data_IF_879243842241
#
_entry.id   IF_879243842241
#
_cell.length_a   1.000
_cell.length_b   1.000
_cell.length_c   1.000
_cell.angle_alpha   90.00
_cell.angle_beta   90.00
_cell.angle_gamma   90.00
#
_symmetry.space_group_name_H-M   'P 1'
#
loop_
_entity.id
_entity.type
_entity.pdbx_description
1 polymer ?
#
# COMPACT_ATOMS: atom_id res chain seq x y z
N UNK A 1 -25.73 -17.00 30.45
CA UNK A 1 -26.50 -16.04 29.74
C UNK A 1 -26.83 -16.31 28.28
N UNK A 2 -27.43 -17.17 27.55
CA UNK A 2 -26.91 -17.18 26.11
C UNK A 2 -27.58 -15.86 25.31
N UNK A 3 -26.76 -15.01 25.27
CA UNK A 3 -27.61 -13.68 24.48
C UNK A 3 -28.30 -14.62 22.82
N UNK A 4 -29.24 -14.22 22.52
CA UNK A 4 -29.68 -14.39 21.48
C UNK A 4 -29.67 -13.55 20.31
N UNK A 5 -29.31 -13.94 18.68
CA UNK A 5 -28.84 -13.30 17.55
C UNK A 5 -29.99 -12.38 17.73
N UNK A 6 -29.38 -10.88 17.28
CA UNK A 6 -30.30 -10.21 17.03
C UNK A 6 -30.45 -9.33 15.26
N UNK A 7 -31.19 -9.94 14.50
CA UNK A 7 -30.74 -9.61 13.07
C UNK A 7 -31.24 -8.37 12.84
N UNK A 8 -31.86 -7.30 13.64
CA UNK A 8 -32.44 -6.24 13.12
C UNK A 8 -31.72 -4.92 13.67
N UNK A 9 -30.67 -5.16 14.62
CA UNK A 9 -29.61 -4.35 15.29
C UNK A 9 -28.51 -4.69 14.55
N UNK A 10 -28.12 -5.75 13.96
CA UNK A 10 -27.24 -6.04 13.04
C UNK A 10 -27.44 -5.29 11.34
N UNK A 11 -28.55 -5.48 11.00
CA UNK A 11 -28.93 -4.95 9.98
C UNK A 11 -29.15 -3.26 9.84
N UNK A 12 -29.52 -2.82 11.06
CA UNK A 12 -29.03 -1.03 11.30
C UNK A 12 -27.58 -0.92 11.21
N UNK A 13 -26.63 -2.10 12.01
CA UNK A 13 -25.13 -1.42 11.62
C UNK A 13 -24.70 -1.47 10.34
N UNK A 14 -24.98 -2.91 9.57
CA UNK A 14 -24.43 -2.94 8.07
C UNK A 14 -25.39 -1.67 7.14
N UNK A 15 -26.46 -0.67 7.88
CA UNK A 15 -26.92 -0.02 6.53
C UNK A 15 -26.18 1.71 7.30
N UNK A 16 -25.76 1.61 8.53
CA UNK A 16 -24.41 3.01 8.81
C UNK A 16 -23.19 2.67 7.79
N UNK A 17 -22.83 1.79 7.29
CA UNK A 17 -21.74 1.28 6.69
C UNK A 17 -21.63 1.54 5.61
N UNK A 18 -22.86 1.51 4.54
CA UNK A 18 -23.05 1.93 3.40
C UNK A 18 -23.20 3.47 3.06
N UNK A 19 -21.90 3.90 2.70
CA UNK A 19 -22.11 4.43 2.02
C UNK A 19 -22.77 5.38 0.52
N UNK A 20 -23.86 6.28 1.19
CA UNK A 20 -25.41 6.13 0.45
C UNK A 20 -24.67 7.47 -0.54
N UNK A 21 -24.61 7.76 -1.66
CA UNK A 21 -23.59 8.47 -2.76
C UNK A 21 -22.35 8.28 -3.26
N UNK A 22 -21.93 6.71 -2.85
CA UNK A 22 -20.57 6.50 -3.44
C UNK A 22 -20.95 5.89 -5.15
N UNK A 23 -20.52 6.54 -6.08
CA UNK A 23 -20.59 6.12 -7.52
C UNK A 23 -20.29 4.81 -7.66
N UNK A 24 -19.05 4.46 -7.46
CA UNK A 24 -18.69 2.56 -7.15
C UNK A 24 -19.56 1.50 -6.60
N UNK A 25 -19.80 2.00 -5.64
CA UNK A 25 -21.39 1.69 -4.73
C UNK A 25 -22.15 1.71 -5.43
N UNK A 26 -22.78 2.62 -5.84
CA UNK A 26 -24.22 2.36 -7.13
C UNK A 26 -23.74 1.68 -8.33
N UNK A 27 -22.43 1.35 -8.79
CA UNK A 27 -22.37 0.35 -10.32
C UNK A 27 -22.60 -0.63 -9.74
N UNK A 28 -21.71 -0.72 -8.25
CA UNK A 28 -21.98 -2.75 -8.23
C UNK A 28 -23.05 -3.27 -7.97
N UNK A 29 -24.06 -1.98 -7.08
CA UNK A 29 -25.43 -2.38 -6.82
C UNK A 29 -26.54 -2.60 -8.17
N UNK A 30 -25.91 -1.84 -9.15
CA UNK A 30 -26.64 -2.10 -10.33
C UNK A 30 -26.15 -3.42 -11.17
N UNK A 31 -25.37 -3.72 -11.02
CA UNK A 31 -24.44 -5.72 -11.38
C UNK A 31 -25.28 -5.99 -10.70
N UNK A 32 -25.17 -6.02 -9.00
CA UNK A 32 -25.90 -6.90 -8.38
C UNK A 32 -27.62 -7.44 -9.00
N UNK A 33 -28.38 -6.36 -9.34
CA UNK A 33 -29.20 -7.13 -10.38
C UNK A 33 -29.19 -7.74 -11.15
N UNK A 34 -28.14 -7.83 -12.21
CA UNK A 34 -28.00 -8.80 -13.09
C UNK A 34 -27.37 -10.63 -12.95
N UNK A 35 -26.41 -10.27 -11.13
CA UNK A 35 -26.53 -11.59 -10.78
C UNK A 35 -27.58 -12.07 -9.47
N UNK A 36 -28.85 -11.56 -9.30
CA UNK A 36 -29.91 -11.68 -8.44
C UNK A 36 -30.56 -12.71 -9.21
N UNK A 37 -30.88 -12.22 -11.05
CA UNK A 37 -31.43 -12.34 -11.50
C UNK A 37 -30.59 -14.01 -12.37
N UNK A 38 -29.98 -13.62 -12.60
CA UNK A 38 -29.10 -14.89 -12.42
C UNK A 38 -28.85 -15.47 -11.45
N UNK A 39 -29.27 -15.84 -10.10
CA UNK A 39 -29.35 -16.53 -8.68
C UNK A 39 -31.04 -17.08 -9.12
N UNK A 40 -32.30 -16.69 -9.44
CA UNK A 40 -33.47 -16.70 -9.51
C UNK A 40 -33.59 -18.04 -10.25
N UNK A 41 -32.26 -17.86 -11.78
CA UNK A 41 -32.49 -19.07 -12.76
C UNK A 41 -31.87 -19.99 -12.56
N UNK A 42 -30.46 -20.55 -11.94
CA UNK A 42 -29.64 -21.02 -11.54
C UNK A 42 -29.83 -22.19 -9.64
N UNK A 43 -30.83 -21.91 -9.37
CA UNK A 43 -31.41 -23.02 -7.91
C UNK A 43 -29.94 -22.60 -6.88
N UNK A 44 -29.67 -21.01 -5.99
CA UNK A 44 -29.72 -20.64 -5.02
C UNK A 44 -28.32 -20.50 -3.82
N UNK A 45 -27.50 -21.69 -4.52
CA UNK A 45 -26.78 -22.05 -2.99
C UNK A 45 -25.03 -21.41 -3.80
N UNK A 46 -24.82 -21.83 -5.15
CA UNK A 46 -23.51 -21.16 -5.70
C UNK A 46 -23.37 -19.56 -5.88
N UNK A 47 -24.48 -18.91 -5.84
CA UNK A 47 -24.25 -17.72 -6.21
C UNK A 47 -24.68 -16.44 -4.97
N UNK A 48 -24.93 -16.54 -3.71
CA UNK A 48 -24.82 -16.02 -2.95
C UNK A 48 -23.22 -16.05 -2.57
N UNK A 49 -22.40 -16.62 -2.61
CA UNK A 49 -21.13 -16.81 -2.60
C UNK A 49 -20.03 -16.49 -3.45
N UNK A 50 -20.64 -16.02 -4.80
CA UNK A 50 -20.04 -15.32 -6.07
C UNK A 50 -20.78 -13.72 -5.67
N UNK A 51 -21.39 -13.34 -4.68
CA UNK A 51 -21.59 -11.95 -4.25
C UNK A 51 -20.38 -11.18 -3.17
N UNK A 52 -19.34 -10.44 -3.11
CA UNK A 52 -18.98 -9.55 -2.70
C UNK A 52 -19.59 -8.79 -1.54
N UNK A 53 -19.09 -8.38 -0.34
CA UNK A 53 -19.13 -7.33 0.49
C UNK A 53 -20.56 -6.98 0.31
N UNK A 54 -20.35 -5.92 -0.57
CA UNK A 54 -20.81 -4.58 -0.53
C UNK A 54 -22.54 -5.09 -1.12
N UNK A 55 -22.69 -5.67 -2.56
CA UNK A 55 -23.54 -6.72 -2.58
C UNK A 55 -24.25 -7.29 -1.76
N UNK A 56 -23.81 -8.07 -0.77
CA UNK A 56 -24.55 -8.81 0.37
C UNK A 56 -24.99 -8.07 1.34
N UNK A 57 -24.28 -6.90 1.46
CA UNK A 57 -24.87 -5.50 2.35
C UNK A 57 -26.28 -5.01 1.86
N UNK A 58 -25.93 -5.05 0.51
CA UNK A 58 -27.53 -4.34 0.15
C UNK A 58 -28.61 -5.84 -0.51
N UNK A 59 -28.36 -6.62 -0.37
CA UNK A 59 -29.13 -7.80 -0.44
C UNK A 59 -29.52 -7.72 1.08
N UNK A 60 -28.71 -7.92 2.04
CA UNK A 60 -29.65 -8.03 3.86
C UNK A 60 -30.57 -6.72 3.95
N UNK A 61 -29.74 -5.56 3.33
CA UNK A 61 -30.66 -4.46 3.90
C UNK A 61 -32.35 -4.43 2.46
N UNK A 62 -32.43 -4.92 1.50
CA UNK A 62 -33.60 -5.16 0.20
C UNK A 62 -34.37 -6.22 0.57
N UNK A 63 -33.98 -7.16 1.65
CA UNK A 63 -34.40 -7.94 2.09
C UNK A 63 -35.72 -7.55 2.86
N UNK A 64 -37.36 -8.69 2.91
CA UNK A 64 -38.37 -8.23 4.00
C UNK A 64 -37.36 -9.13 5.05
N UNK A 65 -38.00 -8.20 6.60
CA UNK A 65 -37.41 -8.87 7.62
C UNK A 65 -38.47 -9.89 8.10
N UNK A 66 -39.13 -10.39 7.85
CA UNK A 66 -40.38 -11.64 7.99
C UNK A 66 -40.00 -12.91 7.56
N UNK A 67 -38.59 -12.73 6.59
CA UNK A 67 -37.82 -14.45 6.05
C UNK A 67 -36.64 -14.62 6.79
N UNK A 68 -36.63 -15.18 7.95
CA UNK A 68 -35.71 -15.87 8.98
C UNK A 68 -34.66 -16.41 8.22
N UNK A 69 -34.83 -17.57 7.05
CA UNK A 69 -33.94 -18.47 6.62
C UNK A 69 -33.15 -17.67 5.39
N UNK A 70 -33.80 -17.17 4.36
CA UNK A 70 -33.13 -16.37 3.78
C UNK A 70 -32.11 -15.46 4.21
N UNK A 71 -32.47 -14.99 5.11
CA UNK A 71 -31.68 -13.53 5.57
C UNK A 71 -30.23 -14.17 6.37
N UNK A 72 -30.48 -15.64 7.12
CA UNK A 72 -29.44 -15.93 8.05
C UNK A 72 -28.27 -16.33 6.69
N UNK A 73 -29.23 -17.38 5.55
CA UNK A 73 -27.90 -17.59 4.47
C UNK A 73 -26.98 -16.05 4.18
N UNK A 74 -27.75 -15.18 3.96
CA UNK A 74 -27.46 -13.99 3.20
C UNK A 74 -26.02 -13.02 4.38
N UNK A 75 -26.68 -13.26 5.77
CA UNK A 75 -25.95 -12.83 7.25
C UNK A 75 -24.68 -13.84 6.70
N UNK A 76 -24.55 -14.83 6.62
CA UNK A 76 -23.71 -16.28 6.85
C UNK A 76 -22.17 -15.57 5.93
N UNK A 77 -23.03 -15.75 4.64
CA UNK A 77 -22.04 -15.22 3.11
C UNK A 77 -21.61 -13.50 3.62
N UNK A 78 -22.64 -13.05 4.07
CA UNK A 78 -21.82 -11.27 4.27
C UNK A 78 -20.81 -11.79 5.59
N UNK A 79 -20.50 -12.34 6.40
CA UNK A 79 -19.67 -12.45 7.51
C UNK A 79 -18.35 -13.24 7.06
N UNK A 80 -18.63 -14.00 6.05
CA UNK A 80 -17.46 -14.82 5.63
C UNK A 80 -16.78 -13.85 4.40
N UNK A 81 -17.64 -13.20 3.97
CA UNK A 81 -17.24 -12.07 2.63
C UNK A 81 -16.41 -11.13 3.62
N UNK A 82 -16.82 -10.45 4.71
CA UNK A 82 -16.25 -9.53 5.61
C UNK A 82 -15.04 -10.01 5.37
N UNK A 83 -15.11 -10.79 6.22
CA UNK A 83 -13.55 -11.63 6.89
C UNK A 83 -12.79 -11.85 5.54
N UNK A 84 -13.00 -12.23 4.73
CA UNK A 84 -11.85 -12.13 3.72
C UNK A 84 -11.42 -10.55 3.15
N UNK A 85 -12.29 -10.00 2.77
CA UNK A 85 -12.02 -8.36 2.36
C UNK A 85 -11.64 -7.97 3.44
N UNK A 86 -11.41 -8.29 4.62
CA UNK A 86 -10.96 -7.60 6.19
C UNK A 86 -11.79 -6.16 6.77
N UNK A 87 -13.28 -6.33 6.36
CA UNK A 87 -14.12 -5.29 6.91
C UNK A 87 -14.37 -5.78 8.02
N UNK A 88 -13.35 -5.19 9.63
CA UNK A 88 -13.44 -5.20 10.62
C UNK A 88 -14.73 -4.96 10.98
N UNK A 89 -14.77 -3.31 10.88
CA UNK A 89 -16.14 -3.49 11.55
C UNK A 89 -17.66 -4.09 10.86
N UNK A 90 -17.93 -4.83 10.42
CA UNK A 90 -18.85 -5.73 10.10
C UNK A 90 -18.69 -6.93 10.73
N UNK A 91 -17.36 -7.76 10.99
CA UNK A 91 -17.42 -8.65 12.07
C UNK A 91 -17.29 -8.32 13.17
N UNK A 92 -16.52 -7.02 13.87
CA UNK A 92 -17.35 -7.04 14.89
C UNK A 92 -18.68 -6.65 15.38
N UNK A 93 -19.54 -5.97 14.74
CA UNK A 93 -20.74 -5.84 14.11
C UNK A 93 -21.80 -7.19 14.55
N UNK A 94 -20.57 -8.31 13.77
CA UNK A 94 -21.35 -9.75 13.78
C UNK A 94 -21.23 -10.29 14.96
N UNK A 95 -20.00 -10.08 15.51
CA UNK A 95 -19.83 -10.51 17.20
C UNK A 95 -20.96 -10.35 18.24
N UNK A 96 -20.68 -8.76 18.36
CA UNK A 96 -21.77 -7.88 19.35
C UNK A 96 -23.17 -8.07 19.23
N UNK A 97 -23.82 -8.54 17.93
CA UNK A 97 -25.32 -8.42 17.85
C UNK A 97 -25.12 -10.64 17.67
N UNK A 98 -24.37 -11.22 17.97
CA UNK A 98 -24.73 -12.77 17.97
C UNK A 98 -24.94 -13.36 16.86
N UNK A 99 -24.45 -12.86 15.43
CA UNK A 99 -24.92 -13.38 14.36
C UNK A 99 -23.50 -13.80 13.85
N UNK A 100 -23.00 -14.54 15.00
CA UNK A 100 -21.94 -15.89 14.36
C UNK A 100 -22.04 -17.14 14.21
N UNK A 101 -22.64 -17.93 13.01
CA UNK A 101 -23.07 -19.28 13.31
C UNK A 101 -22.45 -19.87 14.02
N UNK A 102 -23.56 -20.66 14.64
CA UNK A 102 -23.42 -21.03 15.68
C UNK A 102 -22.50 -22.85 15.81
N UNK A 103 -22.23 -23.29 14.29
CA UNK A 103 -20.88 -24.14 13.87
C UNK A 103 -19.77 -23.62 13.95
N UNK A 104 -19.81 -22.44 13.70
CA UNK A 104 -18.56 -21.66 13.86
C UNK A 104 -17.52 -21.47 15.40
N UNK A 105 -18.75 -21.16 16.16
CA UNK A 105 -18.15 -20.55 17.82
C UNK A 105 -17.27 -21.92 18.06
N UNK A 106 -16.93 -22.83 17.86
CA UNK A 106 -16.00 -23.65 18.01
C UNK A 106 -14.45 -23.26 17.73
N UNK A 107 -14.20 -23.06 16.57
CA UNK A 107 -13.21 -22.44 15.92
C UNK A 107 -12.82 -20.82 16.03
N UNK A 108 -14.07 -20.17 15.77
CA UNK A 108 -14.37 -18.83 15.88
C UNK A 108 -13.17 -17.79 16.79
N UNK A 109 -13.20 -18.14 17.82
CA UNK A 109 -12.40 -17.47 18.91
C UNK A 109 -11.11 -18.06 18.57
N UNK A 110 -10.57 -19.44 18.51
CA UNK A 110 -9.31 -19.84 18.18
C UNK A 110 -8.71 -19.71 17.16
N UNK A 111 -9.55 -18.90 15.72
CA UNK A 111 -8.90 -18.28 14.59
C UNK A 111 -8.87 -17.03 15.13
N UNK A 112 -9.71 -16.11 15.80
CA UNK A 112 -9.58 -14.94 15.87
C UNK A 112 -8.49 -14.27 17.11
N UNK A 113 -7.87 -15.31 18.08
CA UNK A 113 -7.09 -15.18 19.01
C UNK A 113 -5.50 -15.89 18.68
N UNK A 114 -5.75 -16.33 17.29
CA UNK A 114 -4.75 -17.26 16.80
C UNK A 114 -3.16 -16.82 17.03
N UNK A 115 -1.98 -17.61 18.13
CA UNK A 115 -1.05 -17.33 18.48
C UNK A 115 0.09 -18.68 18.42
N UNK A 116 0.84 -18.86 17.22
CA UNK A 116 1.49 -20.02 17.27
C UNK A 116 2.44 -19.82 16.15
N UNK A 117 3.24 -20.52 15.79
CA UNK A 117 4.16 -21.59 14.93
C UNK A 117 3.27 -22.05 13.62
N UNK A 118 3.92 -21.43 12.44
CA UNK A 118 3.14 -22.44 11.17
C UNK A 118 2.71 -24.13 11.00
N UNK A 119 3.53 -24.73 12.29
CA UNK A 119 2.45 -26.31 12.26
C UNK A 119 1.08 -26.42 12.81
N UNK A 120 1.31 -25.22 13.93
CA UNK A 120 -0.36 -25.02 14.96
C UNK A 120 -1.18 -24.38 14.21
N UNK A 121 -0.94 -23.79 13.27
CA UNK A 121 -1.75 -23.07 12.07
C UNK A 121 -2.04 -24.16 10.89
N UNK A 122 -1.29 -24.95 10.19
CA UNK A 122 -1.81 -25.94 9.76
C UNK A 122 -2.52 -26.99 10.68
N UNK A 123 -1.82 -27.52 11.74
CA UNK A 123 -3.06 -28.43 12.48
C UNK A 123 -4.39 -28.03 12.83
N UNK A 124 -4.03 -26.63 13.44
CA UNK A 124 -5.61 -26.04 13.76
C UNK A 124 -6.51 -25.90 12.08
N UNK A 125 -6.21 -25.66 11.05
CA UNK A 125 -7.43 -25.43 9.72
C UNK A 125 -7.45 -27.03 9.24
N UNK A 126 -6.63 -27.73 9.29
CA UNK A 126 -6.83 -29.27 8.94
C UNK A 126 -7.82 -29.66 9.96
N UNK A 127 -8.12 -29.30 11.17
CA UNK A 127 -9.18 -29.63 11.82
C UNK A 127 -10.74 -29.67 11.05
N UNK A 128 -10.65 -28.12 10.54
CA UNK A 128 -11.55 -27.76 10.04
C UNK A 128 -11.99 -28.43 8.18
N UNK A 129 -13.02 -28.77 8.22
CA UNK A 129 -13.52 -30.20 6.92
C UNK A 129 -14.17 -29.42 6.14
N UNK A 130 -14.68 -28.44 6.08
CA UNK A 130 -15.53 -27.51 5.42
C UNK A 130 -14.60 -25.99 4.82
N UNK A 131 -14.89 -26.48 3.53
CA UNK A 131 -13.74 -25.26 2.78
C UNK A 131 -13.85 -24.21 2.68
N UNK A 132 -15.12 -23.82 2.93
CA UNK A 132 -15.51 -22.27 3.26
C UNK A 132 -15.26 -21.90 4.83
N UNK A 133 -15.56 -23.02 5.67
CA UNK A 133 -14.98 -22.63 7.01
C UNK A 133 -13.59 -22.28 7.38
N UNK A 134 -12.82 -23.15 6.33
CA UNK A 134 -11.50 -23.05 6.26
C UNK A 134 -11.27 -22.24 5.76
N UNK A 135 -11.41 -21.17 4.76
CA UNK A 135 -11.09 -20.07 4.19
C UNK A 135 -11.46 -19.11 5.27
N UNK A 136 -12.34 -18.69 6.08
CA UNK A 136 -12.67 -17.95 7.00
C UNK A 136 -12.07 -17.95 7.58
N UNK A 137 -11.66 -19.43 8.54
CA UNK A 137 -10.69 -19.57 10.10
C UNK A 137 -9.13 -18.90 9.51
N UNK A 138 -8.93 -19.58 7.97
CA UNK A 138 -7.51 -19.18 7.58
C UNK A 138 -7.24 -17.94 7.69
N UNK A 139 -8.55 -16.84 6.92
CA UNK A 139 -8.24 -15.45 6.65
C UNK A 139 -8.25 -14.55 8.32
N UNK A 140 -8.92 -15.36 9.18
CA UNK A 140 -9.09 -14.91 10.59
C UNK A 140 -7.75 -15.26 11.14
N UNK A 141 -7.26 -16.38 11.77
CA UNK A 141 -5.96 -16.69 11.78
C UNK A 141 -4.72 -16.27 11.56
N UNK A 142 -4.46 -15.82 9.61
CA UNK A 142 -3.52 -15.04 9.47
C UNK A 142 -3.24 -13.83 9.50
N UNK A 143 -4.65 -13.27 9.92
CA UNK A 143 -4.70 -11.94 10.13
C UNK A 143 -3.71 -11.31 11.18
N UNK A 144 -4.00 -12.01 12.56
CA UNK A 144 -3.63 -11.79 13.74
C UNK A 144 -1.72 -12.08 13.97
N UNK A 145 -1.72 -13.44 12.96
CA UNK A 145 -0.42 -14.07 13.09
C UNK A 145 -0.01 -14.15 11.78
N UNK A 146 0.76 -12.91 11.16
CA UNK A 146 0.97 -13.10 9.48
C UNK A 146 1.86 -14.51 9.36
N UNK A 147 3.00 -13.71 10.63
CA UNK A 147 4.30 -14.66 10.33
C UNK A 147 4.29 -16.42 10.28
N UNK A 148 3.02 -17.00 10.68
CA UNK A 148 2.75 -18.28 11.03
C UNK A 148 2.41 -18.56 9.74
N UNK A 149 2.35 -17.92 8.26
CA UNK A 149 1.66 -18.37 6.79
C UNK A 149 3.23 -18.82 6.40
N UNK A 150 2.74 -19.89 5.80
CA UNK A 150 3.64 -20.71 5.01
C UNK A 150 3.16 -21.51 3.36
N UNK A 151 4.29 -21.83 2.76
CA UNK A 151 4.12 -22.58 1.32
C UNK A 151 2.42 -23.54 1.93
N UNK A 152 2.43 -24.65 2.95
CA UNK A 152 1.35 -25.44 2.91
C UNK A 152 0.32 -24.95 3.09
N UNK A 153 -0.22 -23.57 3.61
CA UNK A 153 -1.11 -22.94 3.88
C UNK A 153 -1.84 -22.44 2.45
N UNK A 154 -0.74 -21.42 1.35
CA UNK A 154 -0.95 -21.21 0.74
C UNK A 154 -1.23 -22.43 -0.76
N UNK A 155 -0.34 -23.61 -0.55
CA UNK A 155 -0.94 -24.57 -1.35
C UNK A 155 -2.28 -24.73 -1.14
N UNK A 156 -2.46 -24.94 0.23
CA UNK A 156 -4.46 -25.30 0.06
C UNK A 156 -5.02 -24.63 -0.44
N UNK A 157 -4.93 -23.50 -0.09
CA UNK A 157 -6.14 -22.05 -0.70
C UNK A 157 -5.59 -22.21 -2.38
N UNK A 158 -4.76 -22.70 -2.85
CA UNK A 158 -4.89 -22.40 -4.52
C UNK A 158 -5.77 -23.30 -5.24
N UNK A 159 -7.33 -22.88 -5.08
CA UNK A 159 -7.99 -23.47 -6.06
C UNK A 159 -9.17 -21.94 -6.30
N UNK A 160 -9.49 -21.96 -7.56
CA UNK A 160 -10.22 -21.11 -8.03
C UNK A 160 -11.21 -20.64 -7.23
N UNK A 161 -11.95 -21.67 -6.63
CA UNK A 161 -13.00 -21.53 -5.61
C UNK A 161 -12.65 -20.58 -4.16
N UNK A 162 -11.20 -20.11 -3.62
CA UNK A 162 -10.92 -19.86 -2.87
C UNK A 162 -9.59 -18.96 -3.27
N UNK A 163 -9.67 -18.29 -4.99
CA UNK A 163 -8.85 -17.52 -5.18
C UNK A 163 -8.53 -16.19 -4.14
N UNK A 164 -10.04 -15.22 -3.90
CA UNK A 164 -10.22 -14.23 -2.75
C UNK A 164 -9.07 -14.60 -1.50
N UNK A 165 -9.52 -16.02 -0.88
CA UNK A 165 -8.36 -16.41 0.37
C UNK A 165 -7.75 -16.58 0.36
N UNK A 166 -6.80 -17.16 -0.83
CA UNK A 166 -5.50 -17.39 -1.31
C UNK A 166 -4.87 -15.98 -1.59
N UNK A 167 -5.64 -14.82 -2.31
CA UNK A 167 -4.97 -13.93 -2.17
C UNK A 167 -4.68 -12.94 -0.57
N UNK A 168 -5.21 -13.09 -0.29
CA UNK A 168 -5.54 -12.13 1.10
C UNK A 168 -4.67 -13.16 2.13
N UNK A 169 -4.37 -14.28 2.49
CA UNK A 169 -3.43 -14.54 3.01
C UNK A 169 -1.34 -14.55 2.14
N UNK A 170 -1.86 -14.48 0.88
CA UNK A 170 -0.32 -14.01 -0.12
C UNK A 170 0.13 -12.92 0.42
N UNK A 171 -1.13 -11.89 -0.22
CA UNK A 171 -0.84 -10.25 0.69
C UNK A 171 -0.22 -10.55 2.32
N UNK A 172 -0.65 -11.02 3.04
CA UNK A 172 -0.05 -10.84 4.26
C UNK A 172 1.46 -11.37 4.57
N UNK A 173 1.35 -12.58 3.59
CA UNK A 173 2.49 -13.47 4.02
C UNK A 173 3.77 -12.34 3.19
N UNK A 174 3.27 -11.86 2.29
CA UNK A 174 4.40 -10.74 1.19
C UNK A 174 4.82 -9.57 2.64
N UNK A 175 3.53 -9.34 3.48
CA UNK A 175 3.77 -7.80 4.24
C UNK A 175 4.74 -8.05 5.76
N UNK A 176 5.12 -9.57 5.53
CA UNK A 176 5.96 -10.18 7.03
C UNK A 176 6.79 -10.85 6.41
N UNK A 177 6.99 -11.92 5.58
CA UNK A 177 8.14 -12.86 5.40
C UNK A 177 9.45 -12.31 4.96
N UNK A 178 10.41 -12.79 4.90
CA UNK A 178 11.77 -12.12 4.22
C UNK A 178 11.66 -12.84 3.44
N UNK A 179 11.47 -12.00 1.67
CA UNK A 179 10.79 -11.97 0.60
C UNK A 179 10.94 -13.21 0.00
N UNK A 180 12.45 -13.99 -0.50
CA UNK A 180 12.13 -14.85 -2.07
C UNK A 180 11.55 -15.90 -1.63
N UNK A 181 11.89 -16.91 -0.48
CA UNK A 181 11.36 -18.05 -0.59
C UNK A 181 9.18 -18.04 -0.91
N UNK A 182 8.93 -17.24 -0.08
CA UNK A 182 7.24 -17.17 -0.82
C UNK A 182 6.76 -16.06 -1.70
N UNK A 183 7.81 -15.38 -2.37
CA UNK A 183 7.34 -14.68 -3.72
C UNK A 183 7.48 -15.40 -4.46
N UNK A 184 8.54 -15.98 -4.62
CA UNK A 184 8.68 -17.17 -5.49
C UNK A 184 7.63 -18.38 -5.64
N UNK A 185 7.05 -19.04 -4.54
CA UNK A 185 6.15 -19.77 -4.43
C UNK A 185 4.90 -19.36 -5.34
N UNK A 186 4.58 -18.26 -4.46
CA UNK A 186 3.13 -17.05 -4.92
C UNK A 186 3.18 -17.12 -7.02
N UNK A 187 4.79 -16.66 -7.40
CA UNK A 187 5.23 -16.22 -8.77
C UNK A 187 4.72 -18.05 -9.44
N UNK A 188 5.41 -19.61 -8.82
CA UNK A 188 4.77 -20.42 -9.55
C UNK A 188 3.45 -21.15 -9.22
N UNK A 189 3.03 -20.69 -8.39
CA UNK A 189 1.36 -20.68 -8.09
C UNK A 189 0.65 -20.36 -9.09
N UNK A 190 1.04 -18.64 -9.38
CA UNK A 190 0.29 -17.93 -10.48
C UNK A 190 0.94 -18.55 -11.75
N UNK A 191 2.02 -18.89 -12.22
CA UNK A 191 2.48 -19.31 -13.28
C UNK A 191 1.64 -20.51 -13.90
N UNK A 192 1.35 -21.59 -12.63
CA UNK A 192 0.27 -23.60 -12.34
C UNK A 192 -1.17 -22.91 -13.30
N UNK A 193 -1.64 -21.59 -12.65
CA UNK A 193 -3.11 -21.52 -12.50
C UNK A 193 -2.96 -20.04 -12.75
N UNK A 194 -2.99 -19.24 -14.02
CA UNK A 194 -2.91 -18.15 -13.98
C UNK A 194 -4.51 -17.68 -13.81
N UNK A 195 -5.45 -18.46 -13.55
CA UNK A 195 -7.07 -18.15 -13.50
C UNK A 195 -7.02 -17.61 -12.00
N UNK A 196 -6.04 -17.87 -11.04
CA UNK A 196 -6.47 -17.82 -9.43
C UNK A 196 -6.08 -15.98 -9.43
N UNK A 197 -5.14 -15.58 -10.45
CA UNK A 197 -4.73 -13.82 -10.56
C UNK A 197 -6.65 -13.20 -11.10
N UNK A 198 -7.67 -13.34 -11.86
CA UNK A 198 -9.08 -12.87 -12.33
C UNK A 198 -9.29 -12.65 -11.25
N UNK A 199 -8.98 -12.57 -9.88
CA UNK A 199 -9.87 -11.84 -8.99
C UNK A 199 -9.80 -10.14 -8.84
N UNK A 200 -9.99 -10.23 -8.01
CA UNK A 200 -10.38 -8.16 -7.43
C UNK A 200 -8.77 -7.81 -7.72
N UNK A 201 -8.93 -6.52 -8.26
CA UNK A 201 -7.81 -5.83 -8.76
C UNK A 201 -6.17 -6.72 -8.90
N UNK A 202 -6.04 -7.33 -9.95
CA UNK A 202 -4.80 -8.13 -10.05
C UNK A 202 -3.58 -7.22 -10.38
N UNK A 203 -3.32 -5.70 -10.70
CA UNK A 203 -2.33 -5.17 -10.80
C UNK A 203 -1.47 -4.53 -9.29
N UNK A 204 -2.55 -4.54 -8.58
CA UNK A 204 -2.07 -4.02 -7.20
C UNK A 204 -1.87 -4.95 -6.71
N UNK A 205 -1.63 -6.06 -6.80
CA UNK A 205 -1.40 -7.49 -6.01
C UNK A 205 0.13 -8.36 -6.85
N UNK A 206 0.40 -8.41 -7.79
CA UNK A 206 1.05 -8.25 -9.11
C UNK A 206 2.49 -7.12 -8.46
N UNK A 207 2.07 -6.19 -8.71
CA UNK A 207 3.13 -4.71 -8.10
C UNK A 207 3.72 -5.10 -6.78
N UNK A 208 2.77 -5.45 -5.86
CA UNK A 208 3.17 -5.89 -4.67
C UNK A 208 4.26 -7.17 -4.19
N UNK A 209 3.97 -7.76 -5.24
CA UNK A 209 4.35 -9.10 -5.49
C UNK A 209 6.25 -8.75 -6.15
N UNK A 210 6.36 -7.63 -7.06
CA UNK A 210 7.67 -7.41 -8.04
C UNK A 210 8.25 -6.59 -7.13
N UNK A 211 7.58 -5.47 -5.66
CA UNK A 211 8.51 -4.92 -4.97
C UNK A 211 8.77 -6.27 -3.83
N UNK A 212 8.18 -6.91 -3.48
CA UNK A 212 8.31 -8.52 -2.52
C UNK A 212 9.63 -8.82 -3.20
N UNK A 213 9.55 -9.10 -4.19
CA UNK A 213 10.75 -9.93 -4.71
C UNK A 213 12.21 -9.73 -4.70
N UNK A 214 13.30 -10.20 -4.28
CA UNK A 214 14.35 -9.94 -4.41
C UNK A 214 15.58 -10.94 -5.16
N UNK A 215 14.71 -11.18 -6.23
CA UNK A 215 15.68 -11.96 -7.38
C UNK A 215 15.76 -11.04 -8.65
N UNK A 216 16.47 -11.34 -9.43
CA UNK A 216 17.22 -10.68 -10.19
C UNK A 216 16.35 -10.72 -11.66
N UNK A 217 15.42 -12.59 -11.49
CA UNK A 217 14.94 -12.96 -12.47
C UNK A 217 12.94 -12.65 -12.66
N UNK A 218 13.22 -11.70 -12.06
CA UNK A 218 11.88 -10.91 -11.69
C UNK A 218 11.09 -11.00 -13.33
N UNK A 219 11.81 -10.25 -14.54
CA UNK A 219 10.71 -10.46 -15.59
C UNK A 219 10.96 -11.79 -16.39
N UNK A 220 11.55 -12.96 -16.09
CA UNK A 220 11.81 -14.41 -16.56
C UNK A 220 10.26 -14.91 -16.12
N UNK A 221 9.89 -14.44 -14.34
CA UNK A 221 8.85 -14.92 -13.97
C UNK A 221 7.79 -14.70 -14.30
N UNK A 222 7.65 -13.05 -14.48
CA UNK A 222 6.25 -12.02 -15.14
C UNK A 222 6.11 -12.72 -16.66
N UNK A 223 6.67 -12.90 -17.35
CA UNK A 223 6.84 -13.24 -19.09
C UNK A 223 5.48 -14.23 -19.24
N UNK A 224 4.98 -15.16 -18.50
CA UNK A 224 3.52 -16.30 -19.07
C UNK A 224 2.55 -15.13 -18.35
N UNK A 225 2.65 -14.17 -17.85
CA UNK A 225 1.18 -13.38 -17.01
C UNK A 225 1.51 -11.74 -17.36
N UNK A 226 2.56 -11.76 -18.14
CA UNK A 226 2.43 -10.29 -18.62
C UNK A 226 1.19 -9.53 -18.90
N UNK A 227 0.44 -10.06 -19.60
CA UNK A 227 -1.22 -9.85 -19.90
C UNK A 227 -1.85 -9.17 -18.90
N UNK A 228 -1.35 -9.57 -17.70
CA UNK A 228 -2.28 -9.17 -16.39
C UNK A 228 -1.50 -8.26 -16.11
N UNK A 229 -0.91 -7.69 -16.58
CA UNK A 229 0.21 -6.73 -15.97
C UNK A 229 -0.51 -5.39 -16.27
N UNK A 230 -1.12 -4.40 -15.72
CA UNK A 230 -1.49 -2.87 -15.75
C UNK A 230 -0.30 -2.22 -15.64
N UNK A 231 -0.96 -0.86 -14.94
CA UNK A 231 0.20 0.24 -14.90
C UNK A 231 0.58 0.21 -13.17
N UNK A 232 0.34 -0.78 -12.19
CA UNK A 232 1.05 -0.35 -10.59
C UNK A 232 2.36 -1.65 -11.10
N UNK A 233 2.02 -2.52 -11.52
CA UNK A 233 2.93 -3.53 -12.19
C UNK A 233 3.62 -3.44 -12.69
N UNK A 234 3.73 -2.27 -13.82
CA UNK A 234 4.61 -1.35 -14.42
C UNK A 234 5.61 -0.57 -14.12
N UNK A 235 4.85 0.06 -13.47
CA UNK A 235 5.73 1.66 -12.29
C UNK A 235 6.70 0.15 -11.28
N UNK A 236 6.16 -1.13 -10.60
CA UNK A 236 7.13 -1.83 -9.73
C UNK A 236 8.22 -2.33 -10.44
N UNK A 237 8.25 -2.32 -11.81
CA UNK A 237 8.87 -3.36 -12.65
C UNK A 237 10.05 -2.09 -13.05
N UNK A 238 9.25 -0.95 -13.39
CA UNK A 238 10.06 0.34 -13.43
C UNK A 238 11.00 1.03 -12.82
N UNK A 239 11.10 0.76 -11.35
CA UNK A 239 11.26 0.90 -10.13
C UNK A 239 12.71 -0.19 -10.13
N UNK A 240 12.37 -0.85 -9.91
CA UNK A 240 13.74 -2.41 -9.79
C UNK A 240 14.24 -1.62 -11.13
N UNK A 241 14.09 -1.70 -12.41
CA UNK A 241 14.87 -1.25 -13.26
C UNK A 241 15.63 0.04 -12.91
N UNK A 242 15.36 1.13 -12.36
CA UNK A 242 15.89 1.97 -11.52
C UNK A 242 17.09 1.68 -10.79
N UNK A 243 16.44 0.77 -9.80
CA UNK A 243 17.69 0.16 -9.03
C UNK A 243 18.87 -0.25 -10.07
N UNK A 244 18.44 -1.15 -10.59
CA UNK A 244 19.25 -2.28 -11.48
C UNK A 244 19.98 -1.16 -12.44
N UNK A 245 20.16 0.02 -12.39
CA UNK A 245 21.19 1.03 -13.58
C UNK A 245 19.66 1.04 -15.03
N UNK A 246 19.43 0.07 -15.38
CA UNK A 246 18.72 -0.37 -16.72
C UNK A 246 17.44 0.87 -16.95
N UNK A 247 18.45 1.66 -17.15
CA UNK A 247 17.37 3.66 -17.48
C UNK A 247 16.26 3.20 -18.73
N UNK A 248 17.20 2.41 -19.38
CA UNK A 248 16.15 2.49 -20.98
C UNK A 248 14.93 1.71 -20.74
N UNK A 249 15.49 0.36 -19.96
CA UNK A 249 14.26 -0.50 -19.59
C UNK A 249 13.11 0.01 -18.60
N UNK A 250 13.42 0.87 -17.46
CA UNK A 250 12.48 1.86 -16.84
C UNK A 250 11.84 2.56 -17.76
N UNK A 251 12.17 3.18 -18.76
CA UNK A 251 11.59 4.42 -19.68
C UNK A 251 10.60 3.53 -20.42
N UNK A 252 11.11 2.12 -21.21
CA UNK A 252 10.06 1.61 -21.81
C UNK A 252 8.85 0.86 -21.28
N UNK A 253 9.14 0.27 -20.09
CA UNK A 253 8.03 -0.03 -19.01
C UNK A 253 7.15 0.67 -18.42
N UNK A 254 7.49 2.20 -18.03
CA UNK A 254 6.64 3.70 -18.25
C UNK A 254 6.14 4.39 -19.10
N UNK A 255 6.32 4.12 -20.47
CA UNK A 255 6.09 4.74 -21.99
C UNK A 255 4.92 4.53 -21.92
N UNK A 256 4.17 3.30 -21.45
CA UNK A 256 2.33 3.56 -22.14
C UNK A 256 1.59 3.96 -20.99
N UNK A 257 1.74 4.63 -19.98
CA UNK A 257 1.25 4.74 -18.72
C UNK A 257 0.72 6.53 -19.26
N UNK A 258 -0.46 7.11 -18.78
CA UNK A 258 -0.74 8.19 -19.92
C UNK A 258 -1.22 8.59 -18.04
N UNK A 259 -1.82 10.24 -18.73
CA UNK A 259 -2.14 11.08 -17.67
C UNK A 259 -3.27 10.55 -16.80
N UNK A 260 -3.92 9.84 -17.53
CA UNK A 260 -5.53 9.56 -16.64
C UNK A 260 -5.04 8.31 -15.84
N UNK A 261 -4.29 8.00 -15.17
CA UNK A 261 -3.63 6.53 -14.55
C UNK A 261 -3.06 7.30 -13.27
N UNK A 262 -3.69 6.72 -12.62
CA UNK A 262 -3.70 7.08 -11.09
C UNK A 262 -1.96 7.34 -10.37
N UNK A 263 -1.19 6.05 -11.13
CA UNK A 263 0.30 6.14 -10.65
C UNK A 263 1.14 6.97 -12.02
N UNK A 264 0.46 7.98 -12.57
CA UNK A 264 1.00 8.38 -13.60
C UNK A 264 2.08 9.57 -12.88
N UNK A 265 2.04 10.06 -11.68
CA UNK A 265 2.90 11.23 -10.84
C UNK A 265 4.12 10.11 -10.80
N UNK A 266 3.86 8.89 -9.98
CA UNK A 266 5.12 8.02 -9.69
C UNK A 266 5.40 7.27 -11.37
N UNK A 267 4.98 7.76 -12.16
CA UNK A 267 5.75 7.33 -13.92
C UNK A 267 6.46 8.44 -14.09
N UNK A 268 6.48 9.38 -13.94
CA UNK A 268 6.86 10.41 -14.05
C UNK A 268 8.44 10.75 -13.87
N UNK A 269 8.24 10.42 -12.67
CA UNK A 269 9.60 10.60 -11.23
C UNK A 269 10.58 9.48 -12.07
N UNK A 270 9.81 8.21 -12.13
CA UNK A 270 10.72 6.70 -12.54
C UNK A 270 11.47 7.67 -13.95
N UNK A 271 10.27 8.58 -14.87
CA UNK A 271 11.38 9.21 -16.49
C UNK A 271 12.33 9.69 -16.32
N UNK A 272 11.95 10.46 -14.89
CA UNK A 272 12.96 11.65 -14.78
C UNK A 272 14.01 10.94 -13.85
N UNK A 273 14.26 10.09 -12.97
CA UNK A 273 15.25 9.33 -12.43
C UNK A 273 15.79 8.62 -13.70
N UNK A 274 15.20 7.88 -14.77
CA UNK A 274 15.98 7.05 -15.34
C UNK A 274 16.83 8.25 -16.76
N UNK A 275 16.08 9.36 -17.12
CA UNK A 275 16.81 10.32 -17.87
C UNK A 275 18.34 10.64 -17.56
N UNK A 276 18.41 11.18 -16.04
CA UNK A 276 18.80 11.78 -14.86
C UNK A 276 20.30 10.83 -15.11
N UNK A 277 19.87 9.47 -14.24
CA UNK A 277 20.89 8.20 -14.79
C UNK A 277 21.65 8.16 -16.71
N UNK A 278 20.72 8.42 -17.02
CA UNK A 278 21.10 8.89 -18.75
C UNK A 278 21.81 9.85 -19.49
N UNK A 279 21.76 10.88 -17.85
CA UNK A 279 22.22 12.30 -17.82
C UNK A 279 21.49 12.94 -19.44
N UNK A 280 20.36 13.21 -19.47
CA UNK A 280 19.24 13.53 -20.33
C UNK A 280 18.86 14.43 -19.65
N UNK A 281 19.56 15.43 -19.01
CA UNK A 281 18.48 16.36 -18.21
C UNK A 281 17.77 17.20 -18.81
N UNK A 282 17.39 17.73 -20.27
CA UNK A 282 16.58 18.66 -20.71
C UNK A 282 15.27 17.73 -20.51
N UNK A 283 15.19 16.38 -21.09
CA UNK A 283 14.25 15.09 -20.67
C UNK A 283 13.82 14.83 -19.42
N UNK A 284 15.06 15.05 -18.76
CA UNK A 284 14.47 14.92 -17.12
C UNK A 284 13.88 15.57 -16.04
N UNK A 285 13.89 17.12 -16.69
CA UNK A 285 12.93 18.50 -16.28
C UNK A 285 11.92 18.25 -17.07
N UNK A 286 11.78 17.91 -18.27
CA UNK A 286 10.11 17.81 -18.74
C UNK A 286 9.73 16.70 -18.23
N UNK A 287 10.12 15.25 -17.60
CA UNK A 287 9.80 14.33 -16.83
C UNK A 287 9.41 14.80 -15.67
N UNK A 288 10.21 15.24 -15.13
CA UNK A 288 9.94 16.37 -13.41
C UNK A 288 8.79 17.42 -13.39
N UNK A 289 8.40 17.85 -14.21
CA UNK A 289 7.15 18.63 -14.28
C UNK A 289 5.78 17.98 -14.30
N UNK A 290 5.52 16.60 -14.42
CA UNK A 290 4.63 15.82 -14.56
C UNK A 290 4.39 15.27 -13.01
N UNK A 291 5.54 15.78 -12.23
CA UNK A 291 5.24 15.38 -10.66
C UNK A 291 4.19 15.96 -9.68
N UNK A 292 3.08 15.46 -9.38
CA UNK A 292 2.20 16.28 -8.52
C UNK A 292 2.43 16.64 -7.64
N UNK A 293 3.13 16.01 -6.90
CA UNK A 293 3.50 16.31 -5.88
C UNK A 293 4.94 17.35 -5.84
N UNK A 294 4.15 18.90 -5.06
CA UNK A 294 5.21 19.44 -5.28
C UNK A 294 6.33 19.88 -5.16
N UNK A 295 6.74 19.02 -3.42
CA UNK A 295 8.36 19.08 -2.82
C UNK A 295 9.16 17.81 -3.36
N UNK A 296 8.35 16.43 -3.84
CA UNK A 296 8.71 15.69 -5.15
C UNK A 296 9.64 16.49 -6.20
N UNK A 297 8.60 17.33 -6.73
CA UNK A 297 8.82 18.02 -7.63
C UNK A 297 10.48 18.75 -7.74
N UNK A 298 10.24 19.32 -6.79
CA UNK A 298 11.74 20.49 -6.85
C UNK A 298 12.37 19.61 -5.85
N UNK A 299 12.93 18.22 -5.28
CA UNK A 299 13.79 17.43 -5.25
C UNK A 299 14.55 17.13 -6.18
N UNK A 300 13.14 16.66 -7.01
CA UNK A 300 13.94 16.15 -8.64
C UNK A 300 14.59 17.10 -9.08
N UNK A 301 14.17 18.32 -9.23
CA UNK A 301 15.02 19.50 -10.01
C UNK A 301 16.07 19.78 -9.60
N UNK A 302 16.42 19.95 -7.68
CA UNK A 302 17.81 20.36 -7.59
C UNK A 302 18.53 18.99 -7.67
N UNK A 303 18.02 17.81 -7.58
CA UNK A 303 18.94 16.68 -8.14
C UNK A 303 19.68 17.20 -9.48
N UNK A 304 18.49 17.38 -10.41
CA UNK A 304 19.14 17.70 -11.89
C UNK A 304 19.89 18.30 -12.06
N UNK A 305 19.47 20.30 -11.26
CA UNK A 305 20.55 21.22 -11.25
C UNK A 305 21.97 21.09 -10.62
N UNK A 306 22.12 20.03 -9.74
CA UNK A 306 23.29 19.41 -9.19
C UNK A 306 24.05 18.33 -10.35
N UNK A 307 23.58 17.59 -10.89
CA UNK A 307 24.36 16.92 -11.31
C UNK A 307 24.43 17.73 -12.98
N UNK A 308 23.45 18.89 -13.44
CA UNK A 308 24.02 19.66 -14.72
C UNK A 308 25.24 20.77 -14.25
N UNK A 309 25.25 20.64 -12.72
CA UNK A 309 25.95 21.92 -12.49
C UNK A 309 25.40 23.30 -12.91
N UNK A 310 24.31 23.02 -12.50
CA UNK A 310 23.51 24.63 -12.63
C UNK A 310 23.01 25.31 -11.21
N UNK A 311 23.82 25.82 -10.64
CA UNK A 311 23.90 26.45 -9.90
C UNK A 311 22.88 27.43 -9.41
N UNK A 312 22.27 28.11 -11.24
CA UNK A 312 21.07 29.44 -10.77
C UNK A 312 19.51 28.64 -10.42
N UNK A 313 20.21 27.27 -11.26
CA UNK A 313 18.50 26.28 -11.11
C UNK A 313 18.39 25.97 -9.74
N UNK A 314 19.71 24.96 -9.52
CA UNK A 314 19.62 24.79 -8.18
C UNK A 314 18.93 25.38 -7.16
N UNK A 315 19.64 26.71 -6.98
CA UNK A 315 19.33 27.91 -5.81
C UNK A 315 17.36 27.97 -5.77
N UNK A 316 17.10 28.52 -6.95
CA UNK A 316 16.02 28.86 -6.97
C UNK A 316 14.74 27.48 -6.80
N UNK A 317 15.40 26.16 -7.25
CA UNK A 317 14.70 24.81 -6.35
C UNK A 317 14.43 24.78 -5.20
N UNK A 318 15.78 24.99 -4.46
CA UNK A 318 15.90 24.89 -3.18
C UNK A 318 15.45 26.10 -2.01
N UNK A 319 15.31 27.19 -2.94
CA UNK A 319 14.91 28.30 -2.14
C UNK A 319 13.44 28.21 -2.08
N UNK A 320 12.61 27.87 -3.20
CA UNK A 320 10.91 26.80 -3.37
C UNK A 320 10.99 26.09 -2.41
N UNK A 321 11.74 25.44 -2.41
CA UNK A 321 11.67 23.41 -1.60
C UNK A 321 11.74 24.21 0.38
N UNK A 322 12.16 25.06 0.48
CA UNK A 322 12.38 25.37 1.62
C UNK A 322 11.24 26.17 2.10
N UNK A 323 10.33 26.93 1.81
CA UNK A 323 9.10 27.59 1.70
C UNK A 323 8.41 26.87 1.55
N UNK A 324 7.99 25.40 1.68
CA UNK A 324 7.14 24.71 1.60
C UNK A 324 7.47 23.86 2.90
N UNK A 325 8.96 23.41 2.84
CA UNK A 325 9.40 22.12 3.61
C UNK A 325 10.48 23.20 4.74
N UNK A 326 9.58 24.20 5.59
CA UNK A 326 10.88 25.10 5.85
C UNK A 326 11.41 24.49 7.33
N UNK A 327 11.04 23.34 7.85
CA UNK A 327 12.04 22.80 9.37
C UNK A 327 12.47 21.84 8.50
N UNK A 328 13.03 21.51 7.20
CA UNK A 328 13.82 20.56 6.74
C UNK A 328 15.06 21.20 6.78
N UNK A 329 16.03 20.31 7.80
CA UNK A 329 17.27 20.71 7.91
C UNK A 329 18.18 19.81 6.91
N UNK A 330 17.31 19.04 5.60
CA UNK A 330 18.52 18.75 4.66
C UNK A 330 18.77 20.00 3.21
N UNK A 331 17.17 20.47 3.05
CA UNK A 331 16.51 21.49 2.29
C UNK A 331 17.38 22.56 2.86
N UNK A 332 17.85 22.82 3.46
CA UNK A 332 19.04 23.89 4.14
C UNK A 332 20.27 24.01 4.32
N UNK A 333 20.59 23.23 4.33
CA UNK A 333 22.15 22.76 4.42
C UNK A 333 22.40 22.72 2.89
N UNK A 334 21.58 22.13 1.78
CA UNK A 334 22.07 22.03 0.04
C UNK A 334 21.58 23.40 0.16
N UNK A 335 21.09 24.70 0.21
CA UNK A 335 20.85 25.66 0.04
C UNK A 335 22.02 26.16 0.48
N UNK A 336 22.57 26.15 1.59
CA UNK A 336 24.19 27.17 2.20
C UNK A 336 25.31 26.40 1.46
N UNK A 337 24.70 25.63 0.87
CA UNK A 337 26.21 24.83 0.09
C UNK A 337 26.00 24.96 -1.63
N UNK A 338 24.50 25.46 -1.69
CA UNK A 338 24.41 26.14 -3.30
C UNK A 338 24.96 27.67 -3.20
N UNK A 339 24.66 28.28 -2.26
CA UNK A 339 25.22 29.88 -1.70
C UNK A 339 26.48 30.02 -1.77
N UNK A 340 27.46 28.96 -0.89
CA UNK A 340 28.71 28.72 -0.88
C UNK A 340 29.01 28.44 -1.95
N UNK A 341 28.98 27.54 -3.12
CA UNK A 341 29.54 27.26 -4.29
C UNK A 341 29.77 28.62 -5.27
N UNK A 342 28.53 29.10 -5.43
CA UNK A 342 28.14 30.72 -6.04
C UNK A 342 29.13 31.37 -5.76
N UNK A 343 29.63 31.62 -4.53
CA UNK A 343 30.39 32.47 -3.70
C UNK A 343 29.68 33.33 -3.34
N UNK A 344 28.54 33.60 -2.99
CA UNK A 344 27.48 34.68 -2.25
C UNK A 344 27.91 34.41 -0.74
N UNK A 345 28.75 34.85 -0.03
CA UNK A 345 28.85 34.93 1.53
C UNK A 345 28.56 36.12 2.48
N UNK A 346 27.94 37.20 1.37
CA UNK A 346 27.15 37.81 2.27
C UNK A 346 25.45 37.04 2.67
N UNK A 347 25.32 36.94 1.38
CA UNK A 347 23.76 36.38 1.34
C UNK A 347 23.72 34.66 2.02
N UNK A 348 25.08 33.71 2.11
CA UNK A 348 25.19 32.48 2.89
C UNK A 348 25.36 32.93 4.64
N UNK A 349 25.67 34.16 4.87
CA UNK A 349 25.79 34.54 6.68
C UNK A 349 24.48 34.64 7.27
N UNK A 350 24.00 35.48 5.99
CA UNK A 350 22.48 36.56 6.23
C UNK A 350 21.54 35.28 6.78
N UNK A 351 21.46 34.42 5.56
CA UNK A 351 20.44 33.41 5.46
C UNK A 351 20.91 32.46 6.54
N UNK A 352 21.92 32.13 6.74
CA UNK A 352 22.98 30.59 8.13
C UNK A 352 22.13 31.65 9.58
N UNK A 353 22.63 33.07 9.68
CA UNK A 353 22.06 33.87 10.95
C UNK A 353 20.79 34.01 11.31
N UNK A 354 19.43 34.01 9.96
CA UNK A 354 18.13 34.50 10.07
C UNK A 354 17.51 32.46 10.71
N UNK A 355 18.37 31.93 10.08
CA UNK A 355 17.04 30.23 10.48
C UNK A 355 18.10 29.46 11.13
N UNK A 356 19.42 30.34 12.25
CA UNK A 356 19.72 29.46 13.02
C UNK A 356 19.07 29.33 14.17
N UNK A 357 18.27 30.09 15.15
CA UNK A 357 17.08 29.89 15.91
C UNK A 357 16.30 28.83 15.82
N UNK A 358 15.62 28.52 14.67
CA UNK A 358 15.07 27.18 13.73
C UNK A 358 15.77 25.84 13.56
N UNK A 359 16.67 26.22 13.65
CA UNK A 359 17.51 24.51 13.23
C UNK A 359 18.67 24.39 14.75
N UNK A 360 18.28 25.08 15.34
CA UNK A 360 19.44 24.67 16.32
C UNK A 360 19.53 23.51 17.32
N UNK A 361 18.63 22.51 17.16
CA UNK A 361 18.08 21.61 17.78
C UNK A 361 19.00 20.52 16.45
N UNK A 362 19.49 20.81 15.75
CA UNK A 362 19.80 19.56 14.54
C UNK A 362 21.39 20.04 14.46
N UNK A 363 22.03 18.62 14.65
CA UNK A 363 23.66 18.52 15.65
C UNK A 363 24.35 18.73 13.96
N UNK A 364 23.84 18.30 12.86
CA UNK A 364 24.43 18.25 11.57
C UNK A 364 24.41 20.01 11.15
N UNK A 365 23.03 20.76 11.45
CA UNK A 365 23.17 22.02 10.54
C UNK A 365 24.11 22.76 11.92
N UNK A 366 23.74 22.54 12.83
CA UNK A 366 24.50 23.46 14.16
C UNK A 366 26.26 23.03 13.59
N UNK A 367 26.74 22.17 13.36
CA UNK A 367 28.02 22.03 12.93
C UNK A 367 28.64 22.28 11.50
N UNK A 368 27.58 22.00 10.80
CA UNK A 368 27.49 23.10 9.45
C UNK A 368 28.12 24.22 9.67
N UNK A 369 27.29 25.32 10.24
CA UNK A 369 27.42 26.81 10.27
C UNK A 369 29.07 27.01 11.05
N UNK A 370 29.39 25.94 12.30
CA UNK A 370 30.22 26.70 12.78
C UNK A 370 31.39 26.18 12.09
N UNK A 371 31.30 24.98 11.47
CA UNK A 371 32.49 24.97 10.78
C UNK A 371 32.63 25.51 9.36
N UNK A 372 31.80 25.75 8.55
CA UNK A 372 32.33 25.96 7.48
C UNK A 372 31.75 27.66 7.26
N UNK A 373 31.08 28.38 7.94
CA UNK A 373 30.43 29.79 8.19
C UNK A 373 31.46 30.81 9.26
N UNK A 374 31.36 30.03 10.69
CA UNK A 374 32.29 30.73 11.63
C UNK A 374 33.95 30.21 11.50
N UNK A 375 34.20 29.67 11.17
CA UNK A 375 35.79 29.50 11.08
C UNK A 375 36.37 30.22 9.99
N UNK A 376 35.74 30.67 9.24
CA UNK A 376 36.06 31.46 7.61
C UNK A 376 35.83 32.89 8.07
N UNK A 377 35.33 33.43 9.02
CA UNK A 377 34.88 34.58 9.32
C UNK A 377 34.76 34.93 10.66
N UNK A 378 35.40 36.13 11.35
CA UNK A 378 35.81 36.79 12.79
C UNK A 378 35.31 35.76 13.93
N UNK A 379 36.30 35.56 14.80
CA UNK A 379 36.10 36.03 16.60
C UNK A 379 35.02 36.26 17.36
N UNK A 380 33.97 37.17 16.53
CA UNK A 380 33.02 38.28 17.15
C UNK A 380 31.79 37.18 17.28
N UNK A 381 31.26 35.98 16.60
CA UNK A 381 30.36 35.11 16.97
C UNK A 381 30.67 34.33 17.92
N UNK A 382 31.95 33.67 18.12
CA UNK A 382 32.00 33.13 19.39
C UNK A 382 31.55 33.41 20.83
N UNK A 383 30.90 34.40 20.99
CA UNK A 383 30.77 34.91 22.25
C UNK A 383 29.40 34.92 22.12
N UNK A 384 28.75 34.26 21.15
CA UNK A 384 27.27 34.11 20.92
C UNK A 384 27.02 32.53 21.82
N UNK A 385 28.23 31.59 21.50
CA UNK A 385 27.88 30.04 21.71
C UNK A 385 28.39 29.28 22.99
N UNK A 386 28.83 31.02 24.05
CA UNK A 386 29.13 30.66 25.41
C UNK A 386 28.33 29.99 25.70
N UNK A 387 28.41 28.69 26.65
CA UNK A 387 27.05 28.24 27.51
C UNK A 387 26.96 29.35 28.83
N UNK A 388 25.79 29.35 28.79
CA UNK A 388 25.30 30.13 29.45
C UNK A 388 25.95 29.65 31.37
N UNK A 389 25.92 30.02 32.40
CA UNK A 389 26.38 29.90 33.42
C UNK A 389 24.88 28.89 34.10
N UNK A 390 25.07 27.83 34.48
CA UNK A 390 23.95 27.73 35.43
C UNK A 390 23.77 28.19 36.37
N UNK A 391 22.91 29.02 36.76
CA UNK A 391 22.35 29.81 38.21
C UNK A 391 21.81 28.47 39.33
N UNK A 392 22.60 28.39 40.19
CA UNK A 392 21.90 27.97 41.22
C UNK A 392 21.30 28.83 41.53
#
# INVERSE_FOLDING_TARGET
MTTQPQPDAFRAAVSQQLAVGDLRSEVMRHEMSATVNRMRLTKGDEAINSLNTTQLMWMLIGQDPSSITPQMQVVQGLIASAVIDDQEALVEAAEQYEMIIPSWKGWWDKARSFQGSSEKLNAFLASIRDIRSWGVAACLATKHCPKAINESILRTSHTQWLALVWRQIAERALAHSPPTAITNFIFQQIHDDPAIMMTRDSDTFLASLIRAHQGSDIESKMKPIITLMGHQARVALASRAIDEQRWDRALELVKPIGLLSEVFSTSCTIRALAYLGKRAFGPALKASAGIEEVATRLMMEVRIAQESNDLSQEEQALSKLMQITPKDPAAFIQHLLCLQKQGKQEALRSHALQCMERFMDYPEVKSFIEKQILTRGDTSLSATFAPRPSQG
#
